data_IF_057150816793
#
_entry.id   IF_057150816793
#
_cell.length_a   1.000
_cell.length_b   1.000
_cell.length_c   1.000
_cell.angle_alpha   90.00
_cell.angle_beta   90.00
_cell.angle_gamma   90.00
#
_symmetry.space_group_name_H-M   'P 1'
#
loop_
_entity.id
_entity.type
_entity.pdbx_description
1 polymer ?
#
# COMPACT_ATOMS: atom_id res chain seq x y z
N UNK A 1 -13.95 17.96 6.41
CA UNK A 1 -15.21 16.64 6.72
C UNK A 1 -15.85 16.77 7.78
N UNK A 2 -17.42 17.37 7.50
CA UNK A 2 -17.90 16.90 8.99
C UNK A 2 -17.86 15.61 9.41
N UNK A 3 -18.61 15.24 10.95
CA UNK A 3 -18.83 13.75 10.90
C UNK A 3 -20.41 13.56 9.91
N UNK A 4 -21.27 14.39 9.97
CA UNK A 4 -22.26 14.21 8.83
C UNK A 4 -21.76 13.61 7.58
N UNK A 5 -20.81 14.38 7.23
CA UNK A 5 -20.20 13.74 5.81
C UNK A 5 -19.33 12.04 5.93
N UNK A 6 -18.73 12.44 6.96
CA UNK A 6 -18.18 10.50 6.88
C UNK A 6 -18.60 9.88 7.42
N UNK A 7 -20.06 10.18 7.71
CA UNK A 7 -21.49 8.95 7.91
C UNK A 7 -21.64 8.76 6.49
N UNK A 8 -22.39 9.77 5.60
CA UNK A 8 -22.62 10.03 4.04
C UNK A 8 -21.79 8.82 3.40
N UNK A 9 -20.14 9.25 3.54
CA UNK A 9 -19.36 8.65 3.13
C UNK A 9 -19.23 7.22 3.24
N UNK A 10 -19.31 6.43 4.39
CA UNK A 10 -19.28 5.01 5.06
C UNK A 10 -20.97 5.09 4.33
N UNK A 11 -22.35 4.90 4.51
CA UNK A 11 -23.40 4.85 3.83
C UNK A 11 -23.04 4.81 2.45
N UNK A 12 -22.39 5.85 1.91
CA UNK A 12 -22.33 5.13 0.34
C UNK A 12 -21.47 4.59 -0.11
N UNK A 13 -20.40 3.98 0.69
CA UNK A 13 -19.42 2.30 0.47
C UNK A 13 -20.88 1.51 0.86
N UNK A 14 -21.30 1.65 1.84
CA UNK A 14 -22.02 0.21 2.38
C UNK A 14 -23.43 -0.07 1.16
N UNK A 15 -23.50 0.81 0.79
CA UNK A 15 -24.84 0.89 -0.26
C UNK A 15 -23.87 0.23 -1.71
N UNK A 16 -23.13 0.90 -2.29
CA UNK A 16 -22.31 0.55 -3.27
C UNK A 16 -22.07 -0.72 -2.85
N UNK A 17 -21.61 -1.76 -1.96
CA UNK A 17 -21.21 -2.74 -1.76
C UNK A 17 -21.98 -3.87 -1.59
N UNK A 18 -23.19 -3.42 -1.03
CA UNK A 18 -24.02 -4.13 -0.26
C UNK A 18 -24.31 -5.74 -1.32
N UNK A 19 -24.32 -5.84 -2.96
CA UNK A 19 -24.41 -7.16 -3.48
C UNK A 19 -23.12 -7.30 -3.74
N UNK A 20 -22.15 -6.35 -3.93
CA UNK A 20 -21.05 -7.05 -4.89
C UNK A 20 -20.33 -8.02 -3.42
N UNK A 21 -19.69 -9.08 -4.05
CA UNK A 21 -19.15 -9.96 -3.44
C UNK A 21 -17.62 -9.81 -4.67
N UNK A 22 -16.65 -10.20 -3.46
CA UNK A 22 -14.98 -10.52 -3.66
C UNK A 22 -14.85 -10.18 -5.28
N UNK A 23 -14.19 -9.42 -5.96
CA UNK A 23 -13.96 -9.16 -7.51
C UNK A 23 -13.05 -10.11 -8.24
N UNK A 24 -12.82 -10.23 -8.96
CA UNK A 24 -11.96 -11.70 -9.62
C UNK A 24 -10.72 -10.67 -10.01
N UNK A 25 -9.62 -11.46 -10.55
CA UNK A 25 -8.75 -10.48 -10.60
C UNK A 25 -8.75 -10.89 -12.39
N UNK A 26 -8.22 -9.66 -13.26
CA UNK A 26 -7.93 -9.99 -14.70
C UNK A 26 -5.89 -9.62 -15.02
N UNK A 27 -5.69 -9.71 -16.37
CA UNK A 27 -4.80 -9.27 -15.65
C UNK A 27 -4.31 -8.48 -16.97
N UNK A 28 -3.28 -7.34 -16.54
CA UNK A 28 -3.09 -6.07 -17.09
C UNK A 28 -1.67 -5.97 -17.78
N UNK A 29 -1.29 -6.50 -18.92
CA UNK A 29 -0.17 -6.47 -18.95
C UNK A 29 0.96 -7.81 -18.51
N UNK A 30 0.18 -8.55 -17.92
CA UNK A 30 0.93 -9.37 -17.37
C UNK A 30 0.42 -9.14 -15.66
N UNK A 31 0.09 -8.79 -15.33
CA UNK A 31 0.04 -8.56 -14.00
C UNK A 31 -1.70 -8.57 -13.15
N UNK A 32 -2.13 -9.22 -12.44
CA UNK A 32 -3.60 -9.22 -12.08
C UNK A 32 -3.62 -8.56 -11.13
N UNK A 33 -4.78 -7.86 -11.63
CA UNK A 33 -5.79 -6.50 -10.96
C UNK A 33 -7.03 -6.79 -10.72
N UNK A 34 -7.51 -6.51 -9.73
CA UNK A 34 -9.10 -6.34 -9.62
C UNK A 34 -9.99 -6.32 -10.61
N UNK A 35 -11.05 -6.86 -10.91
CA UNK A 35 -11.85 -6.20 -12.51
C UNK A 35 -12.02 -4.71 -12.25
N UNK A 36 -12.41 -4.76 -11.73
CA UNK A 36 -13.00 -2.61 -11.63
C UNK A 36 -11.50 -2.17 -12.04
N UNK A 37 -10.32 -2.16 -11.31
CA UNK A 37 -8.79 -1.95 -11.83
C UNK A 37 -8.84 -1.95 -13.22
N UNK A 38 -8.91 -3.25 -13.84
CA UNK A 38 -8.70 -3.65 -15.24
C UNK A 38 -9.47 -2.78 -16.32
N UNK A 39 -11.08 -2.74 -15.62
CA UNK A 39 -11.87 -2.01 -16.70
C UNK A 39 -11.71 -0.53 -17.01
N UNK A 40 -11.28 0.09 -16.36
CA UNK A 40 -10.78 1.10 -15.80
C UNK A 40 -9.23 1.77 -16.45
N UNK A 41 -8.31 0.86 -16.61
CA UNK A 41 -7.25 0.55 -16.94
C UNK A 41 -6.74 2.17 -18.14
N UNK A 42 -6.85 2.31 -18.92
CA UNK A 42 -7.32 3.09 -20.03
C UNK A 42 -7.41 4.31 -19.56
N UNK A 43 -8.12 4.99 -18.78
CA UNK A 43 -7.95 6.36 -17.30
C UNK A 43 -7.17 6.43 -16.94
N UNK A 44 -6.36 4.99 -15.78
CA UNK A 44 -5.40 5.26 -15.17
C UNK A 44 -4.25 5.05 -15.53
N UNK A 45 -4.10 4.54 -16.62
CA UNK A 45 -2.95 4.87 -17.97
C UNK A 45 -2.73 6.13 -18.55
N UNK A 46 -3.84 6.84 -18.79
CA UNK A 46 -3.54 8.39 -19.51
C UNK A 46 -3.69 9.58 -18.08
N UNK A 47 -3.38 8.58 -16.92
CA UNK A 47 -3.23 9.99 -15.71
C UNK A 47 -2.26 11.27 -15.79
N UNK A 48 -2.46 12.30 -15.86
CA UNK A 48 -0.92 13.21 -16.08
C UNK A 48 -0.99 13.62 -14.67
N UNK A 49 0.17 13.87 -13.95
CA UNK A 49 0.72 14.15 -12.82
C UNK A 49 0.87 15.78 -13.04
N UNK A 50 1.02 16.89 -12.43
CA UNK A 50 1.28 17.84 -11.72
C UNK A 50 3.02 17.68 -11.86
N UNK A 51 3.90 18.67 -11.84
CA UNK A 51 5.51 18.04 -11.17
C UNK A 51 5.59 18.16 -10.15
N UNK A 52 4.71 18.96 -9.62
CA UNK A 52 4.72 19.04 -7.89
C UNK A 52 4.16 18.04 -7.18
N UNK A 53 3.47 17.15 -7.48
CA UNK A 53 2.62 15.99 -7.29
C UNK A 53 3.30 14.84 -6.71
N UNK A 54 3.32 14.49 -5.24
CA UNK A 54 4.26 13.29 -4.97
C UNK A 54 3.76 11.93 -5.57
N UNK A 55 4.09 10.95 -5.97
CA UNK A 55 3.74 9.45 -5.53
C UNK A 55 4.51 8.99 -4.54
N UNK A 56 3.58 8.15 -3.81
CA UNK A 56 3.70 7.63 -2.73
C UNK A 56 3.31 5.37 -3.04
N UNK A 57 4.27 4.92 -3.68
CA UNK A 57 4.40 3.54 -3.79
C UNK A 57 4.22 2.60 -3.11
N UNK A 58 3.85 1.52 -2.97
CA UNK A 58 4.15 0.22 -1.96
C UNK A 58 3.66 -0.78 -2.60
N UNK A 59 4.17 -2.46 -2.32
CA UNK A 59 3.43 -2.97 -2.36
C UNK A 59 1.98 -3.15 -1.36
N UNK A 60 1.17 -3.83 -1.51
CA UNK A 60 0.12 -3.51 -0.62
C UNK A 60 0.87 -4.32 1.00
N UNK A 61 0.03 -3.90 1.98
CA UNK A 61 0.99 -3.84 3.53
C UNK A 61 1.95 -3.17 3.63
N UNK A 62 3.09 -2.70 3.02
CA UNK A 62 4.63 -1.80 3.38
C UNK A 62 3.99 -0.56 3.59
N UNK A 63 2.83 0.14 3.50
CA UNK A 63 2.55 1.33 4.03
C UNK A 63 2.56 1.94 5.52
N UNK A 64 2.89 2.98 6.13
CA UNK A 64 2.04 3.49 6.99
C UNK A 64 1.93 5.05 6.67
N UNK A 65 0.65 5.17 7.45
CA UNK A 65 0.14 7.23 7.26
C UNK A 65 -0.44 7.13 8.45
N UNK A 66 0.00 8.67 9.18
CA UNK A 66 -1.03 9.48 9.69
C UNK A 66 -1.56 10.70 9.64
N UNK A 67 -2.81 10.95 10.02
CA UNK A 67 -3.47 12.25 10.14
C UNK A 67 -4.42 12.12 10.91
N UNK A 68 -5.22 13.05 12.01
CA UNK A 68 -6.18 13.30 12.65
C UNK A 68 -7.50 13.85 12.25
N UNK A 69 -7.41 14.23 10.97
CA UNK A 69 -8.92 15.14 10.52
C UNK A 69 -9.42 14.53 9.27
N UNK A 70 -8.70 13.88 8.84
CA UNK A 70 -9.30 13.46 7.36
C UNK A 70 -8.98 12.03 7.02
N UNK A 71 -10.06 11.22 6.74
CA UNK A 71 -9.69 9.90 6.30
C UNK A 71 -8.50 9.66 5.06
N UNK A 72 -7.35 9.07 5.14
CA UNK A 72 -6.17 8.82 4.20
C UNK A 72 -6.60 8.67 2.87
N UNK A 73 -7.49 8.05 2.48
CA UNK A 73 -8.04 7.91 0.93
C UNK A 73 -8.60 9.52 0.73
N UNK A 74 -9.22 9.88 1.38
CA UNK A 74 -9.38 11.71 1.36
C UNK A 74 -8.09 12.39 1.27
N UNK A 75 -7.27 11.90 1.27
CA UNK A 75 -6.21 13.13 1.74
C UNK A 75 -5.18 12.53 0.34
N UNK A 76 -4.71 10.89 0.42
CA UNK A 76 -3.53 10.55 -0.37
C UNK A 76 -4.34 9.72 -0.87
N UNK A 77 -5.27 9.68 -2.08
CA UNK A 77 -6.46 9.12 -2.88
C UNK A 77 -5.35 8.31 -3.44
N UNK A 78 -5.96 6.78 -3.80
CA UNK A 78 -5.52 6.23 -4.44
C UNK A 78 -5.77 5.80 -5.54
N UNK A 79 -4.52 6.02 -6.78
CA UNK A 79 -4.81 6.32 -8.32
C UNK A 79 -5.46 4.93 -8.89
N UNK A 80 -5.19 4.07 -8.23
CA UNK A 80 -6.41 2.47 -9.15
C UNK A 80 -7.23 2.19 -8.50
N UNK A 81 -8.34 3.58 -7.41
CA UNK A 81 -9.55 3.04 -6.64
C UNK A 81 -10.20 3.13 -7.30
N UNK A 82 -10.62 1.97 -8.23
CA UNK A 82 -12.78 2.30 -8.87
C UNK A 82 -13.52 1.52 -7.59
N UNK A 83 -14.61 2.03 -7.53
CA UNK A 83 -15.45 1.69 -6.51
C UNK A 83 -17.09 1.43 -7.47
N UNK A 84 -17.65 0.82 -7.14
CA UNK A 84 -18.85 0.97 -7.49
C UNK A 84 -20.06 2.38 -6.84
N UNK A 85 -20.56 2.84 -7.96
CA UNK A 85 -20.98 3.77 -7.99
C UNK A 85 -22.24 4.07 -6.51
N UNK A 86 -22.41 4.95 -5.75
CA UNK A 86 -21.66 6.51 -6.12
C UNK A 86 -20.39 7.16 -5.24
N UNK A 87 -19.42 5.87 -5.06
CA UNK A 87 -18.43 6.16 -4.46
C UNK A 87 -17.86 6.65 -5.57
N UNK A 88 -16.54 7.99 -5.84
CA UNK A 88 -15.88 8.32 -6.28
C UNK A 88 -14.85 7.80 -6.19
N UNK A 89 -14.41 7.34 -7.44
CA UNK A 89 -12.73 6.36 -8.11
C UNK A 89 -11.43 7.54 -7.48
N UNK A 90 -10.25 6.89 -7.36
CA UNK A 90 -9.13 7.49 -6.71
C UNK A 90 -9.07 8.49 -8.07
N UNK A 91 -9.14 8.47 -9.03
CA UNK A 91 -9.03 9.62 -10.42
C UNK A 91 -10.14 10.99 -10.03
N UNK A 92 -11.36 10.54 -10.17
CA UNK A 92 -12.33 11.78 -9.06
C UNK A 92 -12.13 12.43 -8.09
N UNK A 93 -11.47 11.76 -6.94
CA UNK A 93 -11.13 12.86 -6.50
C UNK A 93 -9.58 13.40 -6.46
N UNK A 94 -8.87 13.18 -7.35
CA UNK A 94 -7.69 14.05 -7.71
C UNK A 94 -8.11 14.65 -8.89
N UNK A 95 -8.98 14.63 -9.57
CA UNK A 95 -9.06 16.21 -10.29
C UNK A 95 -9.88 17.13 -9.52
N UNK A 96 -10.46 16.45 -8.27
CA UNK A 96 -10.99 17.73 -7.20
C UNK A 96 -9.99 18.99 -6.52
N UNK A 97 -8.66 18.10 -5.77
CA UNK A 97 -7.51 18.36 -5.56
C UNK A 97 -7.02 19.23 -6.46
N UNK A 98 -6.44 20.34 -5.53
CA UNK A 98 -5.75 21.49 -6.18
C UNK A 98 -3.96 20.67 -5.80
N UNK A 99 -3.20 20.82 -6.58
CA UNK A 99 -1.65 20.74 -6.35
C UNK A 99 -1.19 21.57 -5.60
N UNK A 100 0.60 21.05 -4.76
CA UNK A 100 1.00 19.57 -4.43
C UNK A 100 0.07 18.55 -3.96
N UNK A 101 -0.14 17.67 -4.82
CA UNK A 101 -1.32 16.05 -4.60
C UNK A 101 0.00 15.31 -3.65
N UNK A 102 -0.95 14.30 -2.60
CA UNK A 102 -0.09 12.86 -2.39
C UNK A 102 -1.16 11.73 -2.93
N UNK A 103 -0.42 11.14 -3.73
CA UNK A 103 -0.87 10.35 -4.25
C UNK A 103 -0.17 8.71 -4.33
N UNK A 104 -1.44 7.92 -3.83
CA UNK A 104 -1.41 6.74 -3.56
C UNK A 104 -0.95 5.26 -4.54
N UNK A 105 -0.46 4.62 -4.67
CA UNK A 105 -0.49 3.20 -5.59
C UNK A 105 0.06 2.17 -4.86
N UNK A 106 -0.70 1.12 -5.81
CA UNK A 106 0.35 -0.12 -5.48
C UNK A 106 0.38 -0.83 -6.96
N UNK A 107 0.59 0.01 -7.70
CA UNK A 107 1.08 -0.64 -8.93
C UNK A 107 2.57 -0.91 -9.23
N UNK A 108 2.65 -1.89 -10.01
CA UNK A 108 4.14 -2.06 -9.65
C UNK A 108 4.87 -1.48 -10.70
N UNK A 109 5.98 -1.04 -11.03
CA UNK A 109 6.91 0.28 -11.28
C UNK A 109 6.20 0.29 -13.08
N UNK A 110 6.22 -0.46 -13.84
CA UNK A 110 6.00 -0.90 -15.35
C UNK A 110 4.56 -0.65 -15.63
N UNK A 111 3.63 -0.04 -14.45
CA UNK A 111 2.49 0.16 -14.46
C UNK A 111 2.09 1.34 -14.46
N UNK A 112 2.63 2.09 -13.62
CA UNK A 112 2.32 3.54 -13.23
C UNK A 112 2.56 4.43 -14.11
N UNK A 113 1.90 5.23 -14.35
CA UNK A 113 1.46 6.46 -15.14
C UNK A 113 2.54 7.07 -16.27
N UNK A 114 3.35 7.22 -17.46
CA UNK A 114 4.24 7.35 -17.60
C UNK A 114 4.43 8.87 -17.30
N UNK A 115 3.25 9.67 -17.07
CA UNK A 115 3.46 11.32 -16.71
C UNK A 115 3.99 11.27 -15.15
N UNK A 116 4.14 10.45 -14.80
CA UNK A 116 4.76 10.35 -13.38
C UNK A 116 6.40 11.16 -13.83
N UNK A 117 7.08 10.15 -14.68
CA UNK A 117 8.34 9.88 -14.48
C UNK A 117 8.70 11.05 -15.84
N UNK A 118 7.72 11.46 -16.78
CA UNK A 118 7.61 12.51 -17.67
C UNK A 118 7.52 13.83 -17.45
N UNK A 119 6.96 13.89 -16.34
CA UNK A 119 7.01 15.47 -15.13
C UNK A 119 7.69 15.43 -13.97
N UNK A 120 8.87 14.67 -13.90
CA UNK A 120 9.95 14.20 -13.35
C UNK A 120 9.33 14.57 -11.79
N UNK A 121 8.17 14.14 -11.17
CA UNK A 121 7.44 13.83 -9.88
C UNK A 121 8.26 12.85 -9.01
N UNK A 122 8.34 13.80 -7.57
CA UNK A 122 8.87 12.60 -6.01
C UNK A 122 8.26 11.54 -6.58
N UNK A 123 9.28 10.70 -6.16
CA UNK A 123 8.63 9.20 -5.70
C UNK A 123 9.42 8.54 -4.51
N UNK A 124 8.31 8.33 -3.51
CA UNK A 124 8.70 7.33 -2.28
C UNK A 124 8.36 6.28 -2.57
N UNK A 125 8.80 5.01 -2.12
CA UNK A 125 8.56 3.86 -2.47
C UNK A 125 9.05 3.11 -1.00
N UNK A 126 7.85 2.56 -0.81
CA UNK A 126 8.27 1.92 0.78
C UNK A 126 8.51 -0.12 1.03
N UNK A 127 9.04 -0.49 0.79
CA UNK A 127 9.26 -1.80 0.76
C UNK A 127 9.13 -2.49 2.28
N UNK A 128 8.59 -3.96 2.01
CA UNK A 128 8.74 -4.32 3.79
C UNK A 128 9.67 -6.22 3.12
N UNK A 129 10.17 -6.76 3.65
CA UNK A 129 10.71 -8.16 4.03
C UNK A 129 9.54 -8.86 3.09
N UNK A 130 10.18 -9.86 2.32
CA UNK A 130 8.92 -10.66 1.91
C UNK A 130 7.92 -11.35 2.55
N UNK A 131 8.31 -11.67 4.04
CA UNK A 131 8.04 -13.29 4.85
C UNK A 131 6.67 -12.31 5.60
N UNK A 132 6.99 -11.43 5.97
CA UNK A 132 6.09 -10.52 6.99
C UNK A 132 5.42 -9.55 6.12
N UNK A 133 5.41 -9.31 4.81
CA UNK A 133 4.49 -8.50 3.90
C UNK A 133 2.99 -9.80 3.72
N UNK A 134 3.98 -10.89 3.07
CA UNK A 134 3.01 -12.40 3.26
C UNK A 134 2.19 -12.58 4.41
N UNK A 135 2.29 -12.61 5.59
CA UNK A 135 1.68 -12.83 6.19
C UNK A 135 0.21 -11.83 6.83
N UNK A 136 0.84 -10.42 6.48
CA UNK A 136 -0.03 -9.10 6.58
C UNK A 136 -0.81 -8.99 5.92
N UNK A 137 -0.43 -9.64 4.42
CA UNK A 137 -1.28 -9.70 3.35
C UNK A 137 -2.49 -10.58 3.53
N UNK A 138 -1.78 -11.57 3.80
CA UNK A 138 -2.67 -13.11 4.05
C UNK A 138 -3.93 -12.08 4.82
N UNK A 139 -3.44 -11.81 6.31
CA UNK A 139 -4.55 -11.43 6.83
C UNK A 139 -5.59 -10.41 7.04
N UNK A 140 -4.56 -9.50 5.71
CA UNK A 140 -6.10 -8.34 4.64
C UNK A 140 -6.73 -9.47 4.14
N UNK A 141 -6.48 -10.32 3.38
CA UNK A 141 -7.43 -10.49 2.06
C UNK A 141 -8.17 -11.14 2.97
N UNK A 142 -7.96 -12.35 4.24
CA UNK A 142 -8.68 -12.66 4.98
C UNK A 142 -10.14 -11.73 5.30
N UNK A 143 -9.55 -10.48 5.58
CA UNK A 143 -10.60 -9.63 6.05
C UNK A 143 -11.10 -8.67 5.23
N UNK A 144 -10.67 -8.41 3.96
CA UNK A 144 -11.08 -7.53 2.86
C UNK A 144 -12.16 -8.88 1.75
N UNK A 145 -13.19 -8.08 1.91
CA UNK A 145 -14.25 -8.35 0.89
C UNK A 145 -14.50 -8.43 -0.36
N UNK A 146 -13.76 -7.31 -1.01
CA UNK A 146 -13.94 -6.76 -2.17
C UNK A 146 -12.40 -7.68 -2.89
N UNK A 147 -11.35 -8.16 -2.46
CA UNK A 147 -10.75 -9.16 -3.05
C UNK A 147 -10.92 -10.24 -2.99
N UNK A 148 -10.27 -11.60 -3.77
CA UNK A 148 -10.49 -12.90 -3.74
C UNK A 148 -10.20 -13.07 -2.38
N UNK A 149 -11.14 -14.85 -2.57
CA UNK A 149 -10.87 -15.05 -1.33
C UNK A 149 -9.27 -15.94 -0.85
N UNK A 150 -8.65 -15.67 0.24
CA UNK A 150 -7.14 -16.18 0.14
C UNK A 150 -6.97 -17.38 -0.09
N UNK A 151 -8.02 -17.96 0.67
CA UNK A 151 -8.17 -19.65 0.91
C UNK A 151 -7.17 -20.39 1.87
N UNK A 152 -6.92 -21.39 2.17
CA UNK A 152 -6.37 -21.89 3.31
C UNK A 152 -4.76 -21.30 3.62
N UNK A 153 -3.77 -21.22 4.71
CA UNK A 153 -2.51 -20.41 4.91
C UNK A 153 -1.91 -21.13 3.99
N UNK A 154 -1.73 -22.57 3.58
CA UNK A 154 -0.86 -23.39 2.88
C UNK A 154 -0.94 -23.07 1.54
N UNK A 155 -2.11 -23.20 0.95
CA UNK A 155 -2.40 -22.65 -0.19
C UNK A 155 -1.36 -20.80 -0.72
N UNK A 156 -1.78 -19.87 0.11
CA UNK A 156 -1.50 -18.67 0.15
C UNK A 156 -0.11 -18.67 -0.05
N UNK A 157 0.91 -19.25 0.41
CA UNK A 157 2.44 -19.35 0.25
C UNK A 157 2.29 -19.52 -1.00
N UNK A 158 2.30 -20.36 -1.63
CA UNK A 158 2.31 -20.31 -3.12
C UNK A 158 2.19 -19.63 -4.31
N UNK A 159 0.61 -19.04 -3.90
CA UNK A 159 0.27 -18.22 -4.76
C UNK A 159 1.42 -16.74 -4.37
N UNK A 160 2.02 -16.56 -3.35
CA UNK A 160 2.31 -14.78 -3.63
C UNK A 160 3.70 -15.32 -3.93
N UNK A 161 4.09 -16.37 -3.65
CA UNK A 161 5.78 -16.63 -4.32
C UNK A 161 5.34 -16.55 -5.93
N UNK A 162 4.54 -17.27 -6.23
CA UNK A 162 4.77 -17.14 -8.31
C UNK A 162 3.74 -15.72 -8.39
N UNK A 163 3.47 -14.57 -7.25
CA UNK A 163 2.92 -13.43 -7.87
C UNK A 163 1.14 -13.48 -8.32
N UNK A 164 0.62 -14.63 -8.01
CA UNK A 164 -1.10 -14.93 -8.24
C UNK A 164 -2.29 -14.03 -7.51
N UNK A 165 -1.51 -13.18 -6.84
CA UNK A 165 -2.39 -12.17 -5.94
C UNK A 165 -2.32 -10.83 -6.33
N UNK A 166 -3.63 -10.26 -5.83
CA UNK A 166 -3.41 -8.67 -6.73
C UNK A 166 -2.14 -8.24 -6.41
N UNK A 167 -1.96 -7.01 -7.80
CA UNK A 167 -1.15 -6.38 -7.63
C UNK A 167 0.42 -7.17 -8.49
N UNK A 168 0.19 -8.48 -8.27
CA UNK A 168 1.58 -9.40 -9.04
C UNK A 168 2.20 -10.18 -8.19
N UNK A 169 3.47 -10.30 -8.25
CA UNK A 169 4.40 -10.60 -7.90
C UNK A 169 5.46 -9.37 -7.13
N UNK A 170 5.77 -10.11 -5.70
CA UNK A 170 6.17 -9.15 -4.68
C UNK A 170 7.63 -9.14 -5.22
N UNK A 171 8.05 -10.22 -5.45
CA UNK A 171 9.70 -9.95 -5.79
C UNK A 171 10.09 -8.73 -7.38
N UNK A 172 9.03 -9.16 -8.42
CA UNK A 172 9.41 -7.95 -9.67
C UNK A 172 8.91 -6.72 -9.07
N UNK A 173 7.68 -6.23 -8.27
CA UNK A 173 7.10 -5.20 -7.60
C UNK A 173 8.61 -4.12 -6.68
N UNK A 174 9.29 -5.10 -5.83
CA UNK A 174 10.84 -4.51 -5.30
C UNK A 174 11.55 -4.26 -5.62
N UNK A 175 11.65 -5.20 -7.21
CA UNK A 175 12.82 -4.85 -8.07
C UNK A 175 13.02 -3.63 -8.61
N UNK A 176 11.53 -3.75 -9.37
CA UNK A 176 11.42 -3.17 -10.81
C UNK A 176 11.53 -1.49 -9.61
N UNK A 177 11.05 -1.31 -8.49
CA UNK A 177 11.51 0.16 -7.78
C UNK A 177 12.92 0.04 -7.57
N UNK A 178 13.12 -0.70 -7.18
CA UNK A 178 14.97 -0.88 -6.73
C UNK A 178 15.74 -0.17 -8.10
N UNK A 179 15.39 -1.28 -8.69
CA UNK A 179 16.35 -0.40 -10.15
C UNK A 179 16.02 0.74 -10.66
N UNK A 180 15.27 0.99 -10.48
CA UNK A 180 14.97 2.91 -11.08
C UNK A 180 15.13 3.78 -10.58
N UNK A 181 15.44 3.68 -9.05
CA UNK A 181 15.37 4.46 -7.58
C UNK A 181 16.80 5.61 -8.43
N UNK A 182 17.67 5.34 -8.29
CA UNK A 182 18.41 6.44 -9.09
C UNK A 182 17.80 7.54 -10.29
N UNK A 183 17.88 6.81 -11.53
CA UNK A 183 17.20 7.26 -12.66
C UNK A 183 15.89 7.82 -12.58
N UNK A 184 15.03 7.91 -11.97
CA UNK A 184 14.16 8.29 -11.73
C UNK A 184 13.46 9.12 -10.29
N UNK A 185 14.94 9.10 -9.67
CA UNK A 185 14.72 10.16 -8.20
C UNK A 185 13.98 9.44 -7.16
N UNK A 186 13.68 8.51 -7.09
CA UNK A 186 12.57 7.41 -5.97
C UNK A 186 13.47 7.41 -4.83
N UNK A 187 13.15 8.04 -3.84
CA UNK A 187 13.43 7.73 -2.01
C UNK A 187 12.62 6.67 -2.12
N UNK A 188 13.87 5.54 -2.04
CA UNK A 188 13.42 4.00 -1.52
C UNK A 188 13.62 3.31 0.25
N UNK A 189 12.45 3.04 0.70
CA UNK A 189 12.41 2.86 2.51
C UNK A 189 12.72 1.74 2.50
N UNK A 190 12.60 1.05 3.73
CA UNK A 190 12.31 -0.19 4.26
C UNK A 190 11.32 0.41 5.26
N UNK A 191 10.47 -0.49 5.21
CA UNK A 191 9.54 -0.08 7.15
C UNK A 191 10.02 -0.94 7.85
N UNK A 192 11.63 -1.54 7.80
CA UNK A 192 12.16 -2.22 8.66
C UNK A 192 12.84 -1.44 9.60
N UNK A 193 13.44 -0.45 8.76
CA UNK A 193 14.37 0.71 9.00
C UNK A 193 13.25 2.04 9.67
N UNK A 194 12.12 1.88 9.13
CA UNK A 194 11.39 2.87 9.69
C UNK A 194 10.63 2.36 11.47
N UNK A 195 10.81 1.33 11.09
CA UNK A 195 9.76 0.76 12.67
C UNK A 195 11.80 1.01 13.61
N UNK A 196 12.85 0.62 13.24
CA UNK A 196 13.83 0.60 14.00
C UNK A 196 14.74 1.63 14.30
N UNK A 197 14.53 2.62 13.41
CA UNK A 197 15.05 4.26 13.53
C UNK A 197 13.99 4.86 12.85
N UNK A 198 12.49 5.06 13.32
CA UNK A 198 11.58 6.21 12.38
C UNK A 198 11.95 8.12 12.36
N UNK A 199 12.70 8.12 13.29
CA UNK A 199 13.42 9.80 13.41
C UNK A 199 14.29 9.82 12.15
N UNK A 200 15.13 9.51 12.39
CA UNK A 200 16.12 9.18 10.80
C UNK A 200 15.52 9.03 9.73
N UNK A 201 14.28 8.22 9.35
CA UNK A 201 13.74 7.99 8.22
C UNK A 201 12.66 8.89 7.61
N UNK A 202 12.36 9.71 8.64
CA UNK A 202 11.13 11.00 9.17
C UNK A 202 12.11 12.01 8.21
N UNK A 203 13.62 11.79 8.89
CA UNK A 203 14.57 12.77 8.34
C UNK A 203 14.69 12.76 7.13
N UNK A 204 15.31 11.63 6.43
CA UNK A 204 15.49 11.59 5.26
C UNK A 204 14.42 11.83 4.12
N UNK A 205 13.03 11.41 4.66
CA UNK A 205 11.89 11.98 3.76
C UNK A 205 11.65 13.76 3.63
N UNK A 206 11.89 14.21 5.00
CA UNK A 206 12.36 15.75 4.86
C UNK A 206 13.16 16.18 4.20
N UNK A 207 14.33 15.62 4.20
CA UNK A 207 15.46 16.11 2.82
C UNK A 207 15.32 16.04 1.72
N UNK A 208 14.55 14.74 1.31
CA UNK A 208 14.27 14.34 -0.21
C UNK A 208 13.15 15.47 -0.48
N UNK A 209 12.56 15.66 0.42
CA UNK A 209 11.35 16.26 0.09
C UNK A 209 11.54 18.00 0.08
N UNK A 210 12.47 18.43 0.40
CA UNK A 210 13.50 19.56 0.46
C UNK A 210 12.68 20.58 1.80
N UNK A 211 11.77 19.57 2.84
CA UNK A 211 11.72 20.22 3.71
C UNK A 211 12.07 20.82 5.03
N UNK A 212 12.64 21.79 5.20
CA UNK A 212 12.92 22.05 7.26
C UNK A 212 11.75 21.97 8.10
N UNK A 213 12.37 21.42 9.12
CA UNK A 213 11.54 21.50 10.08
C UNK A 213 12.03 21.10 11.02
N UNK A 214 11.56 21.60 12.62
CA UNK A 214 12.52 21.60 14.06
C UNK A 214 12.19 20.39 14.49
N UNK A 215 13.40 19.56 15.08
CA UNK A 215 13.66 18.84 16.13
C UNK A 215 12.25 18.04 16.51
N UNK A 216 11.74 18.90 17.33
CA UNK A 216 10.38 19.02 17.86
C UNK A 216 9.17 18.55 16.92
N UNK A 217 9.17 19.03 15.47
CA UNK A 217 8.36 18.65 14.95
C UNK A 217 9.00 17.36 14.09
N UNK A 218 9.92 16.83 13.72
CA UNK A 218 10.12 16.20 13.56
C UNK A 218 9.48 14.13 14.73
N UNK A 219 10.08 14.88 15.89
CA UNK A 219 9.71 14.00 17.03
C UNK A 219 8.09 13.96 17.15
N UNK A 220 7.64 15.15 17.24
CA UNK A 220 5.87 14.45 16.71
C UNK A 220 5.55 13.74 15.78
N UNK A 221 5.80 14.34 14.66
CA UNK A 221 5.72 13.23 13.15
C UNK A 221 5.73 11.47 13.97
N UNK A 222 7.04 11.66 14.79
CA UNK A 222 7.59 10.27 14.77
C UNK A 222 6.52 9.22 15.81
N UNK A 223 5.77 10.07 17.17
CA UNK A 223 4.95 9.91 18.16
C UNK A 223 3.55 9.56 16.79
N UNK A 224 3.18 11.05 16.22
CA UNK A 224 1.93 10.80 15.65
C UNK A 224 2.05 9.38 14.61
N UNK A 225 2.90 9.21 14.18
CA UNK A 225 3.13 7.60 13.04
C UNK A 225 3.51 6.99 14.04
N UNK A 226 3.52 6.85 15.28
CA UNK A 226 3.70 5.45 15.96
C UNK A 226 2.52 4.81 15.72
N UNK A 227 2.81 3.05 15.66
CA UNK A 227 1.95 1.55 15.08
C UNK A 227 0.67 2.31 16.50
N UNK A 228 1.25 2.61 17.55
CA UNK A 228 -0.23 2.57 18.60
C UNK A 228 -0.81 3.73 18.55
N UNK A 229 -0.51 5.13 17.98
CA UNK A 229 -1.52 6.42 17.55
C UNK A 229 -2.03 6.06 16.40
N UNK A 230 -1.74 5.38 15.41
CA UNK A 230 -2.27 4.70 14.35
C UNK A 230 -3.09 4.14 14.51
N UNK A 231 -3.03 3.18 15.69
CA UNK A 231 -3.90 1.90 15.10
C UNK A 231 -5.15 3.11 16.36
N UNK A 232 -5.01 3.56 17.22
CA UNK A 232 -6.41 4.43 17.51
C UNK A 232 -6.83 5.18 16.65
N UNK A 233 -6.44 6.10 15.94
CA UNK A 233 -6.57 6.51 15.02
C UNK A 233 -7.25 6.56 13.75
N UNK A 234 -9.42 6.72 13.76
CA UNK A 234 -10.20 6.72 13.29
C UNK A 234 -9.83 6.74 11.62
N UNK A 235 -8.69 7.85 11.42
CA UNK A 235 -8.63 8.59 10.34
C UNK A 235 -8.01 7.65 9.69
N UNK A 236 -6.90 6.53 10.63
CA UNK A 236 -5.33 5.94 9.44
C UNK A 236 -5.98 4.37 9.58
N UNK A 237 -6.65 4.01 10.92
CA UNK A 237 -7.10 2.44 10.91
C UNK A 237 -8.31 1.99 10.43
N UNK A 238 -9.20 2.52 9.72
CA UNK A 238 -10.17 2.14 8.08
C UNK A 238 -11.40 1.80 9.25
N UNK A 239 -11.58 1.69 10.41
CA UNK A 239 -12.47 1.65 11.66
C UNK A 239 -14.02 2.15 10.83
N UNK A 240 -14.17 2.91 10.17
CA UNK A 240 -15.15 3.51 9.67
C UNK A 240 -15.65 3.15 7.87
N UNK A 241 -15.05 2.22 7.42
CA UNK A 241 -15.34 1.06 6.32
C UNK A 241 -16.06 0.39 6.85
N UNK A 242 -17.33 0.11 6.38
CA UNK A 242 -17.93 -1.42 6.42
C UNK A 242 -17.60 -2.17 6.23
N UNK A 243 -18.47 -3.27 7.25
CA UNK A 243 -17.68 -4.63 7.32
C UNK A 243 -17.73 -5.68 5.90
N UNK A 244 -19.21 -5.35 5.07
CA UNK A 244 -19.41 -5.61 3.58
C UNK A 244 -18.11 -5.29 2.92
N UNK A 245 -16.61 -4.24 3.61
CA UNK A 245 -15.60 -4.17 2.67
C UNK A 245 -14.54 -4.77 3.36
N UNK A 246 -14.49 -4.08 4.42
CA UNK A 246 -13.45 -4.68 5.61
C UNK A 246 -14.13 -5.18 6.78
N UNK A 247 -14.04 -6.43 6.79
CA UNK A 247 -14.82 -7.11 8.04
C UNK A 247 -13.36 -7.19 9.12
N UNK A 248 -13.52 -6.12 10.12
CA UNK A 248 -12.49 -6.34 10.76
C UNK A 248 -12.26 -7.21 11.85
N UNK A 249 -13.73 -7.92 12.29
CA UNK A 249 -13.46 -9.12 13.27
C UNK A 249 -13.04 -10.03 12.80
N UNK A 250 -12.95 -10.22 11.69
CA UNK A 250 -11.92 -11.48 11.27
C UNK A 250 -10.21 -10.90 11.27
N UNK A 251 -10.14 -9.96 10.94
CA UNK A 251 -8.35 -9.46 11.45
C UNK A 251 -8.46 -7.54 11.12
N UNK A 252 -8.04 -6.89 12.65
CA UNK A 252 -7.70 -5.73 12.26
C UNK A 252 -7.08 -5.06 11.16
N UNK A 253 -7.36 -4.12 10.44
CA UNK A 253 -6.86 -3.71 9.94
C UNK A 253 -5.01 -3.20 9.73
N UNK A 254 -4.74 -2.61 11.25
CA UNK A 254 -3.86 -2.40 11.98
C UNK A 254 -3.65 -3.41 13.00
N UNK A 255 -2.90 -4.78 12.23
CA UNK A 255 -2.95 -5.63 13.37
C UNK A 255 -1.71 -6.07 14.08
N UNK A 256 -0.42 -6.25 14.14
CA UNK A 256 0.46 -5.73 14.85
C UNK A 256 1.61 -4.90 14.72
N UNK A 257 2.13 -4.52 13.65
CA UNK A 257 2.94 -3.70 13.32
C UNK A 257 4.66 -3.87 13.82
N UNK A 258 4.95 -5.40 13.67
CA UNK A 258 5.71 -5.86 14.03
C UNK A 258 6.96 -6.20 13.16
N UNK A 259 8.07 -6.41 13.17
CA UNK A 259 8.84 -7.28 12.10
C UNK A 259 9.34 -8.24 13.09
N UNK A 260 9.39 -9.62 11.92
CA UNK A 260 9.68 -10.56 12.64
C UNK A 260 8.65 -11.91 12.96
N UNK A 261 7.38 -11.08 12.87
CA UNK A 261 6.25 -11.48 13.36
C UNK A 261 5.55 -13.14 12.18
N UNK A 262 6.71 -13.33 10.96
CA UNK A 262 6.11 -14.26 9.94
C UNK A 262 6.85 -15.41 11.02
N UNK A 263 7.56 -15.85 11.61
CA UNK A 263 7.87 -16.74 12.76
C UNK A 263 7.43 -17.68 13.44
N UNK A 264 5.86 -16.48 13.73
CA UNK A 264 4.29 -17.56 14.03
C UNK A 264 3.47 -18.13 13.20
N UNK A 265 3.84 -17.98 12.48
CA UNK A 265 2.62 -18.80 10.71
C UNK A 265 3.72 -19.65 10.22
N UNK A 266 5.08 -19.57 9.58
CA UNK A 266 5.43 -20.13 9.02
C UNK A 266 6.12 -21.24 9.71
N UNK A 267 5.68 -22.66 9.51
CA UNK A 267 6.62 -23.55 9.48
C UNK A 267 8.10 -23.96 9.09
N UNK A 268 9.14 -24.23 9.52
CA UNK A 268 10.29 -24.79 9.37
C UNK A 268 10.19 -25.13 7.89
N UNK A 269 9.37 -25.98 7.17
CA UNK A 269 9.62 -26.72 5.91
C UNK A 269 9.04 -25.37 5.26
N UNK A 270 7.94 -24.74 5.63
CA UNK A 270 7.23 -23.57 4.77
C UNK A 270 8.66 -22.58 4.77
N UNK A 271 9.01 -21.90 5.63
CA UNK A 271 10.13 -21.25 5.68
C UNK A 271 11.56 -21.26 5.06
N UNK A 272 12.05 -22.92 4.86
CA UNK A 272 12.93 -23.47 3.84
C UNK A 272 12.44 -23.13 2.66
N UNK A 273 11.07 -23.60 2.43
CA UNK A 273 10.84 -23.69 1.16
C UNK A 273 10.89 -22.18 0.08
N UNK A 274 10.46 -21.24 0.79
CA UNK A 274 10.42 -19.74 0.95
C UNK A 274 11.37 -19.18 0.71
N UNK A 275 12.60 -19.41 1.49
CA UNK A 275 14.20 -19.05 1.61
C UNK A 275 14.98 -19.36 -0.11
N UNK A 276 14.46 -20.87 -0.29
CA UNK A 276 15.18 -21.36 -1.75
C UNK A 276 14.66 -20.92 -2.94
N UNK A 277 13.41 -20.20 -3.02
CA UNK A 277 12.36 -19.24 -3.62
C UNK A 277 13.22 -17.82 -4.01
N UNK A 278 12.96 -17.49 -2.65
CA UNK A 278 13.40 -16.53 -1.99
C UNK A 278 14.98 -16.20 -2.80
N UNK A 279 15.56 -16.33 -2.71
CA UNK A 279 17.26 -16.66 -2.95
C UNK A 279 17.39 -16.74 -4.68
N UNK A 280 16.83 -17.76 -5.22
CA UNK A 280 16.27 -17.96 -6.67
C UNK A 280 15.93 -16.84 -6.90
N UNK A 281 14.81 -16.17 -6.85
CA UNK A 281 14.19 -14.82 -7.63
C UNK A 281 14.66 -13.31 -7.36
N UNK A 282 15.86 -13.45 -6.13
CA UNK A 282 16.54 -12.12 -5.86
C UNK A 282 18.04 -12.41 -6.28
N UNK A 283 18.72 -12.87 -6.41
CA UNK A 283 19.79 -13.77 -7.06
C UNK A 283 20.70 -12.56 -7.91
N UNK A 284 19.67 -11.83 -8.35
CA UNK A 284 19.90 -10.43 -9.73
C UNK A 284 20.27 -9.39 -8.97
N UNK A 285 19.97 -9.26 -7.86
CA UNK A 285 19.85 -8.07 -7.18
C UNK A 285 20.04 -8.19 -5.83
N UNK A 286 20.91 -7.51 -5.16
CA UNK A 286 21.46 -7.34 -3.38
C UNK A 286 20.20 -5.98 -3.00
N UNK A 287 19.36 -6.32 -2.73
CA UNK A 287 17.96 -5.42 -1.65
C UNK A 287 18.44 -5.47 -0.21
N UNK A 288 18.65 -4.96 0.65
CA UNK A 288 19.53 -5.29 1.95
C UNK A 288 18.15 -5.37 2.68
N UNK A 289 17.00 -6.09 2.47
CA UNK A 289 15.93 -6.35 3.62
C UNK A 289 16.09 -6.85 4.82
N UNK A 290 15.70 -6.12 5.87
CA UNK A 290 15.95 -6.95 7.38
C UNK A 290 14.79 -7.85 7.81
N UNK A 291 15.00 -8.79 7.83
CA UNK A 291 13.96 -9.99 8.29
C UNK A 291 13.45 -10.04 9.67
N UNK A 292 14.60 -9.44 10.84
CA UNK A 292 14.67 -8.76 12.17
C UNK A 292 15.00 -7.79 12.54
N UNK A 293 14.67 -6.70 13.49
CA UNK A 293 15.10 -5.90 14.02
C UNK A 293 15.30 -6.02 15.46
#
# INVERSE_FOLDING_TARGET
MSEEEKLSYSEAIKKAYASVSRFPLFPVRGIPLMSLIAQNWDSIWAFRPEPSDLLIATYPKADAEACKRVPTPLRSPFLESFNPPPVPSGLDLLKEMDPPRIIKTHLPFQLVPPGFWENKCKAIYVARNAKDNLVSYYHFDCMNMTQPDPGPWEGYIPKFMRGELAWGSWYDHVKGYWMKREKKNILYLFYEDMKGNPQREVERIMRYLDLSVSDEIISQIVELTSFKNMKENPMANYSWIPAVVFDQSISPFMRKGEVGDWRNHFTPEQSKMFDEDYEKQMNDVNIPFRTLI
#
